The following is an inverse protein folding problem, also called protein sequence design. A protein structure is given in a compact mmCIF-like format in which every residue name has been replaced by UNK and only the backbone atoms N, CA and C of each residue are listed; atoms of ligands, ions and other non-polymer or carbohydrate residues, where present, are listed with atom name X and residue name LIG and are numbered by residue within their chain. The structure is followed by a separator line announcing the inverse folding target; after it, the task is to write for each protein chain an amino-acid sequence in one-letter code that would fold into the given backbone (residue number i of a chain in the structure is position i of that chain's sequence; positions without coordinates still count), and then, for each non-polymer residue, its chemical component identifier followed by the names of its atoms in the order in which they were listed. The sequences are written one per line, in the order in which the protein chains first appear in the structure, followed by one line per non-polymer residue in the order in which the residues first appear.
data_IF_407217957516
#
_entry.id   IF_407217957516
#
_cell.length_a   1.000
_cell.length_b   1.000
_cell.length_c   1.000
_cell.angle_alpha   90.00
_cell.angle_beta   90.00
_cell.angle_gamma   90.00
#
_symmetry.space_group_name_H-M   'P 1'
#
loop_
_entity.id
_entity.type
_entity.pdbx_description
1 polymer ?
#
# COMPACT_ATOMS: atom_id res chain seq x y z
N UNK A 1 -2.09 6.63 10.61
CA UNK A 1 -2.15 8.15 10.19
C UNK A 1 -0.93 8.39 11.03
N UNK A 2 0.18 7.80 11.30
CA UNK A 2 1.41 8.76 12.09
C UNK A 2 2.46 9.16 11.32
N UNK A 3 2.49 8.66 10.42
CA UNK A 3 3.63 8.83 9.60
C UNK A 3 3.75 9.74 8.84
N UNK A 4 2.78 10.72 8.47
CA UNK A 4 2.40 11.89 7.58
C UNK A 4 2.70 12.91 9.10
N UNK A 5 2.16 12.95 10.33
CA UNK A 5 2.45 13.99 10.88
C UNK A 5 4.04 14.20 11.58
N UNK A 6 4.36 12.46 11.59
CA UNK A 6 6.14 12.82 12.10
C UNK A 6 6.83 13.27 11.03
N UNK A 7 6.62 13.13 9.70
CA UNK A 7 7.33 13.57 8.66
C UNK A 7 6.85 15.15 8.60
N UNK A 8 5.88 15.38 8.56
CA UNK A 8 5.06 16.58 8.62
C UNK A 8 5.02 16.79 6.93
N UNK A 9 4.63 15.79 6.15
CA UNK A 9 4.94 16.14 4.86
C UNK A 9 3.94 15.52 4.38
N UNK A 10 2.50 15.35 4.04
CA UNK A 10 1.33 14.51 4.11
C UNK A 10 2.13 14.20 1.81
N UNK A 11 2.32 15.19 1.52
CA UNK A 11 1.98 15.46 0.28
C UNK A 11 3.78 13.98 -0.46
N UNK A 12 4.54 14.38 0.08
CA UNK A 12 5.56 13.22 0.16
C UNK A 12 5.42 12.16 0.12
N UNK A 13 3.91 11.56 1.45
CA UNK A 13 4.21 10.55 1.52
C UNK A 13 3.07 10.03 0.44
N UNK A 14 2.07 10.79 -0.16
CA UNK A 14 1.06 10.67 -1.06
C UNK A 14 1.87 9.80 -2.82
N UNK A 15 2.90 10.69 -2.68
CA UNK A 15 3.98 10.78 -3.93
C UNK A 15 4.44 9.45 -3.97
N UNK A 16 5.34 9.10 -2.61
CA UNK A 16 5.65 7.67 -2.40
C UNK A 16 4.67 6.25 -2.53
N UNK A 17 3.64 6.86 -2.27
CA UNK A 17 2.41 5.40 -2.26
C UNK A 17 1.61 5.77 -3.37
N UNK A 18 2.12 7.03 -4.49
CA UNK A 18 1.71 6.60 -6.05
C UNK A 18 2.45 5.53 -6.82
N UNK A 19 3.82 6.07 -5.98
CA UNK A 19 4.86 5.31 -6.93
C UNK A 19 4.37 3.66 -6.79
N UNK A 20 4.67 3.32 -5.31
CA UNK A 20 4.51 1.65 -4.80
C UNK A 20 3.16 1.30 -5.81
N UNK A 21 2.16 2.10 -5.38
CA UNK A 21 1.36 1.40 -6.45
C UNK A 21 0.90 1.03 -7.80
N UNK A 22 2.19 1.97 -8.55
CA UNK A 22 2.15 1.77 -10.15
C UNK A 22 3.32 0.28 -10.01
N UNK A 23 4.15 0.47 -9.15
CA UNK A 23 5.06 -1.09 -9.24
C UNK A 23 5.02 -1.80 -7.86
N UNK A 24 4.12 -2.44 -7.60
CA UNK A 24 4.20 -2.54 -6.31
C UNK A 24 5.33 -4.00 -5.71
N UNK A 25 5.67 -4.79 -7.31
CA UNK A 25 6.01 -5.91 -7.14
C UNK A 25 7.68 -5.53 -6.92
N UNK A 26 8.13 -6.76 -5.91
CA UNK A 26 10.08 -6.96 -6.14
C UNK A 26 10.23 -8.48 -6.66
N UNK A 27 10.80 -8.11 -7.56
CA UNK A 27 11.06 -9.61 -8.33
C UNK A 27 12.09 -10.83 -7.63
N UNK A 28 13.09 -9.92 -6.67
CA UNK A 28 13.77 -10.28 -5.82
C UNK A 28 13.53 -11.10 -5.11
N UNK A 29 12.23 -11.33 -4.37
CA UNK A 29 11.54 -11.68 -3.45
C UNK A 29 10.48 -12.66 -3.76
N UNK A 30 10.94 -13.86 -3.74
CA UNK A 30 10.08 -14.93 -4.18
C UNK A 30 9.29 -15.46 -2.96
N UNK A 31 9.60 -15.22 -1.88
CA UNK A 31 9.15 -15.81 -0.62
C UNK A 31 7.65 -15.18 -0.33
N UNK A 32 7.00 -15.90 -0.18
CA UNK A 32 5.60 -15.49 0.17
C UNK A 32 4.98 -14.75 1.67
N UNK A 33 6.12 -15.49 2.62
CA UNK A 33 6.08 -15.10 4.14
C UNK A 33 7.21 -13.10 4.46
N UNK A 34 8.07 -13.20 3.33
CA UNK A 34 8.84 -11.89 3.23
C UNK A 34 7.72 -10.53 2.61
N UNK A 35 6.54 -11.45 1.54
CA UNK A 35 5.63 -10.41 1.20
C UNK A 35 4.62 -10.15 1.26
N UNK A 36 4.07 -10.27 3.12
CA UNK A 36 3.31 -9.80 3.90
C UNK A 36 4.26 -8.74 4.85
N UNK A 37 5.43 -8.60 4.18
CA UNK A 37 6.05 -7.07 5.09
C UNK A 37 6.04 -5.77 3.82
N UNK A 38 5.86 -6.42 2.74
CA UNK A 38 5.09 -5.21 1.43
C UNK A 38 4.11 -4.16 1.72
N UNK A 39 3.88 -3.11 1.17
CA UNK A 39 3.60 -2.07 1.85
C UNK A 39 2.09 -2.24 0.55
N UNK A 40 2.54 -2.64 -0.22
CA UNK A 40 1.65 -3.34 -1.14
C UNK A 40 1.82 -4.78 -2.43
N UNK A 41 0.92 -5.79 -2.27
CA UNK A 41 1.86 -7.11 -2.84
C UNK A 41 0.33 -7.50 -3.43
N UNK A 42 -0.12 -7.12 -4.79
CA UNK A 42 -0.74 -7.83 -5.69
C UNK A 42 -1.14 -8.95 -6.39
N UNK A 43 -0.40 -10.07 -5.42
CA UNK A 43 -0.49 -11.45 -5.50
C UNK A 43 -1.80 -11.62 -5.44
N UNK A 44 -2.56 -12.12 -6.85
CA UNK A 44 -4.01 -13.10 -6.64
C UNK A 44 -3.53 -13.63 -6.02
N UNK A 45 -4.61 -14.25 -4.78
CA UNK A 45 -4.66 -15.62 -4.20
C UNK A 45 -4.90 -16.73 -4.86
N UNK A 46 -4.24 -17.76 -4.73
CA UNK A 46 -4.23 -18.81 -6.15
C UNK A 46 -5.69 -19.66 -6.10
N UNK A 47 -6.93 -18.84 -4.97
CA UNK A 47 -8.06 -19.23 -5.43
C UNK A 47 -9.01 -17.92 -5.67
N UNK A 48 -9.33 -17.87 -6.84
CA UNK A 48 -10.45 -16.69 -7.92
C UNK A 48 -11.25 -15.95 -7.44
N UNK A 49 -11.21 -15.74 -5.85
CA UNK A 49 -11.92 -14.40 -5.38
C UNK A 49 -11.64 -14.00 -4.26
N UNK A 50 -11.73 -12.40 -4.99
CA UNK A 50 -11.56 -10.89 -4.22
C UNK A 50 -11.68 -11.12 -3.16
N UNK A 51 -11.15 -11.72 -2.38
CA UNK A 51 -11.25 -11.67 -0.31
C UNK A 51 -10.09 -11.15 0.16
N UNK A 52 -9.07 -10.95 -0.39
CA UNK A 52 -7.77 -10.18 0.07
C UNK A 52 -8.24 -8.78 0.46
N UNK A 53 -9.31 -8.04 0.09
CA UNK A 53 -10.01 -6.75 0.67
C UNK A 53 -10.98 -7.26 2.17
N UNK A 54 -10.92 -8.00 2.12
CA UNK A 54 -11.89 -8.49 3.65
C UNK A 54 -10.84 -8.32 4.91
N UNK A 55 -9.89 -8.80 4.78
CA UNK A 55 -8.73 -8.64 5.91
C UNK A 55 -7.70 -7.74 5.87
N UNK A 56 -8.45 -6.77 5.03
CA UNK A 56 -7.07 -5.65 4.73
C UNK A 56 -7.43 -4.44 6.36
N UNK A 57 -6.36 -4.74 7.40
CA UNK A 57 -6.05 -3.77 8.52
C UNK A 57 -5.81 -2.66 7.93
N UNK A 58 -5.80 -2.31 6.94
CA UNK A 58 -5.86 -1.20 6.14
C UNK A 58 -6.78 -0.36 4.95
N UNK A 59 -6.72 0.74 5.18
CA UNK A 59 -7.91 1.19 3.96
C UNK A 59 -7.02 0.76 2.46
N UNK A 60 -8.06 0.73 1.25
CA UNK A 60 -6.93 0.90 -0.24
C UNK A 60 -6.28 1.68 -0.12
N UNK A 61 -5.16 1.88 -0.53
CA UNK A 61 -3.84 2.57 -1.36
C UNK A 61 -4.42 3.69 -2.32
N UNK A 62 -5.56 3.62 -2.65
CA UNK A 62 -5.66 5.29 -3.32
C UNK A 62 -6.94 5.57 -2.64
N UNK A 63 -7.72 5.19 -1.32
CA UNK A 63 -8.16 5.94 -0.42
C UNK A 63 -6.96 6.55 0.41
N UNK A 64 -6.12 6.00 0.52
CA UNK A 64 -4.78 6.40 1.30
C UNK A 64 -4.15 8.13 0.85
N UNK A 65 -4.00 7.95 -0.03
CA UNK A 65 -3.52 8.78 -1.42
C UNK A 65 -4.35 10.27 -1.29
N UNK A 66 -5.98 9.77 -1.57
CA UNK A 66 -6.89 10.75 -1.44
C UNK A 66 -6.63 11.95 0.11
N UNK A 67 -6.78 10.61 0.91
CA UNK A 67 -6.75 11.45 2.36
C UNK A 67 -5.61 12.38 2.50
N UNK A 68 -4.38 11.65 1.91
CA UNK A 68 -2.78 12.58 2.13
C UNK A 68 -2.75 13.81 1.82
N UNK A 69 -4.01 13.86 -0.14
CA UNK A 69 -3.44 15.29 -0.67
C UNK A 69 -4.96 16.07 -0.14
N UNK A 70 -5.68 15.69 0.54
CA UNK A 70 -6.16 16.99 1.39
C UNK A 70 -5.76 17.66 2.66
N UNK A 71 -4.89 16.98 3.24
CA UNK A 71 -3.95 17.36 4.11
C UNK A 71 -3.37 18.66 3.54
N UNK A 72 -3.24 20.20 3.69
CA UNK A 72 -3.10 20.96 3.02
C UNK A 72 -1.64 21.45 4.10
#
# INVERSE_FOLDING_TARGET
AGAAELTRNPRALASALRKISDDPWIEAVQNRDVAQMFIDNPRPSVHGFSWDNLFSTHPPIEKRIGLLEQFT
#
